data_IF_447240321386
#
_entry.id   IF_447240321386
#
_cell.length_a   1.000
_cell.length_b   1.000
_cell.length_c   1.000
_cell.angle_alpha   90.00
_cell.angle_beta   90.00
_cell.angle_gamma   90.00
#
_symmetry.space_group_name_H-M   'P 1'
#
loop_
_entity.id
_entity.type
_entity.pdbx_description
1 polymer ?
#
# COMPACT_ATOMS: atom_id res chain seq x y z
N UNK A 1 93.84 9.75 -42.45
CA UNK A 1 94.94 9.57 -41.21
C UNK A 1 94.28 8.73 -40.45
N UNK A 2 95.05 7.97 -40.28
CA UNK A 2 94.89 7.15 -38.61
C UNK A 2 93.13 7.22 -38.10
N UNK A 3 93.11 5.69 -37.80
CA UNK A 3 92.83 4.75 -37.11
C UNK A 3 91.93 5.40 -35.65
N UNK A 4 91.10 4.38 -35.31
CA UNK A 4 91.65 3.21 -34.33
C UNK A 4 89.66 2.74 -34.21
N UNK A 5 89.52 1.40 -34.45
CA UNK A 5 88.43 0.66 -33.79
C UNK A 5 88.67 0.52 -32.03
N UNK A 6 87.50 0.15 -31.47
CA UNK A 6 86.88 -0.50 -30.24
C UNK A 6 85.70 -0.79 -30.34
N UNK A 7 85.45 -2.10 -29.77
CA UNK A 7 84.18 -2.91 -29.56
C UNK A 7 84.47 -2.54 -27.96
N UNK A 8 82.77 -2.16 -28.57
CA UNK A 8 82.45 -2.45 -26.96
C UNK A 8 80.65 -3.23 -26.97
N UNK A 9 80.66 -4.20 -26.64
CA UNK A 9 79.16 -4.91 -26.35
C UNK A 9 78.39 -4.22 -25.53
N UNK A 10 77.49 -3.89 -26.07
CA UNK A 10 76.21 -3.40 -25.27
C UNK A 10 75.15 -5.07 -24.77
N UNK A 11 75.03 -4.34 -23.69
CA UNK A 11 74.08 -5.62 -22.85
C UNK A 11 72.93 -4.83 -22.67
N UNK A 12 71.97 -5.80 -23.47
CA UNK A 12 70.59 -5.00 -23.32
C UNK A 12 69.78 -5.47 -22.24
N UNK A 13 69.59 -4.57 -21.41
CA UNK A 13 68.94 -4.73 -20.03
C UNK A 13 67.17 -4.87 -20.39
N UNK A 14 66.86 -6.08 -20.35
CA UNK A 14 65.29 -6.43 -20.83
C UNK A 14 64.64 -5.97 -19.26
N UNK A 15 63.88 -4.54 -19.40
CA UNK A 15 63.13 -4.22 -18.14
C UNK A 15 62.14 -4.65 -18.65
N UNK A 16 61.54 -6.10 -17.81
CA UNK A 16 60.06 -6.35 -17.65
C UNK A 16 59.00 -5.85 -16.74
N UNK A 17 59.20 -4.67 -17.24
CA UNK A 17 57.57 -4.10 -16.03
C UNK A 17 56.53 -5.08 -16.17
N UNK A 18 56.00 -5.44 -15.23
CA UNK A 18 54.54 -6.36 -14.40
C UNK A 18 54.12 -5.18 -14.03
N UNK A 19 52.88 -4.68 -15.27
CA UNK A 19 51.99 -3.78 -15.08
C UNK A 19 50.94 -5.25 -14.40
N UNK A 20 51.41 -4.71 -12.95
CA UNK A 20 49.94 -5.44 -12.40
C UNK A 20 48.69 -4.53 -12.24
N UNK A 21 47.78 -5.47 -13.39
CA UNK A 21 46.64 -4.80 -13.12
C UNK A 21 46.16 -5.08 -11.83
N UNK A 22 45.37 -4.33 -11.15
CA UNK A 22 44.35 -5.07 -10.40
C UNK A 22 42.90 -5.83 -10.62
N UNK A 23 43.07 -7.11 -10.58
CA UNK A 23 41.72 -7.36 -10.75
C UNK A 23 40.88 -6.91 -10.33
N UNK A 24 40.19 -6.44 -10.15
CA UNK A 24 39.40 -5.75 -9.27
C UNK A 24 38.03 -7.43 -9.89
N UNK A 25 37.97 -8.11 -9.08
CA UNK A 25 37.00 -8.82 -8.67
C UNK A 25 35.53 -8.08 -8.01
N UNK A 26 34.85 -7.53 -9.48
CA UNK A 26 33.71 -7.76 -9.22
C UNK A 26 33.44 -9.01 -8.83
N UNK A 27 32.49 -8.53 -7.06
CA UNK A 27 31.68 -9.84 -6.96
C UNK A 27 30.73 -9.32 -8.02
N UNK A 28 30.25 -10.10 -8.36
CA UNK A 28 28.91 -10.52 -8.87
C UNK A 28 27.87 -10.59 -7.61
N UNK A 29 27.47 -9.50 -7.03
CA UNK A 29 26.39 -9.81 -6.36
C UNK A 29 25.29 -10.49 -6.34
N UNK A 30 25.15 -11.60 -6.00
CA UNK A 30 24.13 -12.84 -6.12
C UNK A 30 22.95 -11.96 -5.52
N UNK A 31 22.19 -11.35 -6.26
CA UNK A 31 21.55 -10.56 -5.58
C UNK A 31 20.29 -11.55 -4.86
N UNK A 32 19.90 -12.13 -4.06
CA UNK A 32 19.63 -12.21 -2.89
C UNK A 32 18.21 -12.50 -2.92
N UNK A 33 16.91 -12.64 -3.57
CA UNK A 33 15.69 -12.50 -3.68
C UNK A 33 15.43 -11.61 -2.01
N UNK A 34 14.84 -10.58 -2.12
CA UNK A 34 14.47 -9.52 -1.12
C UNK A 34 13.34 -9.99 -0.49
N UNK A 35 13.70 -9.60 1.07
CA UNK A 35 12.27 -10.17 1.60
C UNK A 35 11.16 -8.63 1.49
N UNK A 36 9.90 -9.06 1.69
CA UNK A 36 9.31 -7.93 1.64
C UNK A 36 8.26 -7.52 3.10
N UNK A 37 8.33 -6.72 3.65
CA UNK A 37 7.42 -5.86 4.74
C UNK A 37 6.59 -4.60 3.91
N UNK A 38 5.05 -5.39 4.01
CA UNK A 38 4.43 -4.04 3.87
C UNK A 38 3.12 -3.83 5.17
N UNK A 39 3.54 -2.73 5.49
CA UNK A 39 2.34 -1.77 6.33
C UNK A 39 1.22 -1.04 5.56
N UNK A 40 0.07 -1.54 6.18
CA UNK A 40 -1.12 -0.88 5.38
C UNK A 40 -2.11 -0.38 6.67
N UNK A 41 -1.70 0.63 6.81
CA UNK A 41 -3.01 1.52 7.45
C UNK A 41 -4.36 1.60 7.33
N UNK A 42 -5.54 1.60 8.26
CA UNK A 42 -6.56 1.24 7.90
C UNK A 42 -7.30 3.08 8.07
N UNK A 43 -8.15 3.54 7.23
CA UNK A 43 -8.44 5.09 7.07
C UNK A 43 -7.19 6.21 7.64
N UNK A 44 -6.28 5.89 7.24
CA UNK A 44 -5.06 6.96 7.42
C UNK A 44 -4.79 8.21 6.79
N UNK A 45 -5.06 9.51 7.14
CA UNK A 45 -5.28 10.66 6.34
C UNK A 45 -3.58 10.97 5.76
N UNK A 46 -3.51 11.50 4.67
CA UNK A 46 -2.52 12.33 4.31
C UNK A 46 -1.41 12.63 4.85
N UNK A 47 -1.57 13.93 6.10
CA UNK A 47 -1.27 14.34 6.77
C UNK A 47 -0.90 13.98 8.13
N UNK A 48 -1.09 12.71 8.39
CA UNK A 48 -1.09 12.32 9.68
C UNK A 48 0.23 12.53 10.05
N UNK A 49 1.32 11.98 9.24
CA UNK A 49 2.98 11.53 9.36
C UNK A 49 3.76 12.58 9.34
N UNK A 50 4.68 13.06 9.93
CA UNK A 50 5.76 14.06 10.08
C UNK A 50 6.68 14.27 8.81
N UNK A 51 6.83 13.78 7.74
CA UNK A 51 6.92 13.88 6.26
C UNK A 51 6.16 14.08 5.52
N UNK A 52 4.95 14.49 5.94
CA UNK A 52 4.11 14.71 4.94
C UNK A 52 3.32 15.97 5.39
N UNK A 53 4.14 16.71 6.60
CA UNK A 53 3.30 18.08 7.54
C UNK A 53 2.68 17.16 8.74
N UNK A 54 2.58 16.56 8.97
CA UNK A 54 2.00 15.66 10.09
C UNK A 54 2.64 15.69 11.46
N UNK A 55 2.62 14.44 12.10
CA UNK A 55 3.67 14.66 13.27
C UNK A 55 3.32 15.17 14.51
N UNK A 56 4.22 15.41 14.97
CA UNK A 56 4.53 17.00 15.89
C UNK A 56 2.96 17.62 16.03
N UNK A 57 2.28 18.46 14.62
CA UNK A 57 1.30 19.03 14.53
C UNK A 57 -0.04 17.90 14.64
N UNK A 58 0.06 16.90 14.26
CA UNK A 58 -1.02 15.51 14.61
C UNK A 58 -0.88 15.35 16.35
N UNK A 59 -0.21 15.68 17.40
CA UNK A 59 0.11 15.26 18.44
C UNK A 59 1.43 14.91 18.92
N UNK A 60 1.68 14.19 17.91
CA UNK A 60 2.88 12.70 17.90
C UNK A 60 3.83 12.74 17.34
N UNK A 61 5.40 12.94 17.25
CA UNK A 61 6.22 12.62 16.46
C UNK A 61 5.90 11.14 15.49
N UNK A 62 6.62 11.49 14.45
CA UNK A 62 6.23 10.30 14.09
C UNK A 62 8.00 9.48 13.05
N UNK A 63 8.94 9.36 14.03
CA UNK A 63 10.27 9.68 13.70
C UNK A 63 10.86 8.18 12.83
N UNK A 64 9.87 7.10 13.46
CA UNK A 64 10.62 5.37 13.21
C UNK A 64 9.69 5.29 11.34
N UNK A 65 8.35 5.72 11.14
CA UNK A 65 7.66 6.18 9.97
C UNK A 65 8.50 7.07 9.20
N UNK A 66 8.92 7.92 9.65
CA UNK A 66 9.52 9.14 8.96
C UNK A 66 10.45 8.83 8.13
N UNK A 67 11.36 7.82 8.77
CA UNK A 67 13.20 7.29 8.46
C UNK A 67 12.50 6.55 6.88
N UNK A 68 11.29 5.82 6.46
CA UNK A 68 11.61 5.37 5.62
C UNK A 68 11.55 6.07 4.50
N UNK A 69 11.28 6.89 4.46
CA UNK A 69 10.95 8.53 3.51
C UNK A 69 12.41 8.38 3.52
N UNK A 70 13.21 8.84 4.27
CA UNK A 70 14.44 9.59 4.69
C UNK A 70 15.85 8.25 4.16
N UNK A 71 15.25 7.46 4.30
CA UNK A 71 16.26 6.06 3.94
C UNK A 71 15.88 6.09 2.09
N UNK A 72 14.42 6.02 1.97
CA UNK A 72 14.17 5.75 0.78
C UNK A 72 13.56 6.69 -0.17
N UNK A 73 12.46 6.27 -0.81
CA UNK A 73 11.26 7.05 -1.86
C UNK A 73 9.96 7.56 -0.97
N UNK A 74 9.43 8.60 -1.10
CA UNK A 74 8.43 9.10 -0.50
C UNK A 74 7.48 9.69 -1.47
N UNK A 75 6.47 9.18 -2.01
CA UNK A 75 5.09 9.64 -3.12
C UNK A 75 3.84 10.80 -2.33
N UNK A 76 4.52 12.14 -2.84
CA UNK A 76 3.28 12.73 -2.31
C UNK A 76 1.98 12.91 -3.11
N UNK A 77 1.50 12.37 -4.30
CA UNK A 77 1.15 11.59 -5.26
C UNK A 77 0.33 10.40 -5.30
N UNK A 78 0.51 9.63 -4.47
CA UNK A 78 -0.01 7.79 -4.06
C UNK A 78 -1.46 7.80 -3.88
N UNK A 79 -2.12 7.21 -4.90
CA UNK A 79 -3.61 7.06 -5.03
C UNK A 79 -3.89 5.58 -4.69
N UNK A 80 -4.87 5.80 -4.41
CA UNK A 80 -5.79 4.32 -3.95
C UNK A 80 -7.00 4.49 -4.06
N UNK A 81 -8.24 3.13 -4.01
CA UNK A 81 -9.23 3.28 -4.10
C UNK A 81 -10.50 4.32 -2.94
N UNK A 82 -11.61 4.80 -3.17
CA UNK A 82 -12.17 5.89 -2.23
C UNK A 82 -12.90 4.65 -1.08
N UNK A 83 -12.59 3.41 -0.93
CA UNK A 83 -12.88 2.92 -0.02
C UNK A 83 -11.72 1.43 0.34
N UNK A 84 -11.91 0.89 1.96
CA UNK A 84 -11.32 -0.27 2.29
C UNK A 84 -11.41 -1.58 1.37
N UNK A 85 -12.52 -1.92 0.80
CA UNK A 85 -11.99 -3.45 0.09
C UNK A 85 -11.97 -3.30 -1.23
N UNK A 86 -12.16 -2.00 -1.74
CA UNK A 86 -11.74 -2.06 -3.09
C UNK A 86 -10.14 -1.86 -3.04
N UNK A 87 -9.39 -0.92 -2.39
CA UNK A 87 -8.04 -0.86 -2.23
C UNK A 87 -7.68 -2.20 -1.56
N UNK A 88 -8.15 -2.96 -0.75
CA UNK A 88 -7.30 -4.10 -0.81
C UNK A 88 -6.93 -4.87 -1.82
N UNK A 89 -8.38 -5.04 -2.24
CA UNK A 89 -8.08 -5.98 -3.23
C UNK A 89 -7.93 -5.40 -4.63
N UNK A 90 -7.18 -4.18 -5.02
CA UNK A 90 -6.62 -3.59 -5.72
C UNK A 90 -4.97 -3.89 -5.43
N UNK A 91 -4.54 -3.74 -4.08
CA UNK A 91 -3.45 -4.30 -3.43
C UNK A 91 -3.09 -5.72 -4.18
N UNK A 92 -4.43 -6.35 -3.78
CA UNK A 92 -3.97 -7.99 -3.91
C UNK A 92 -3.68 -8.36 -4.99
N UNK A 93 -4.23 -8.16 -5.79
CA UNK A 93 -4.63 -8.19 -7.40
C UNK A 93 -4.01 -7.27 -8.73
N UNK A 94 -3.64 -6.16 -8.17
CA UNK A 94 -3.05 -5.16 -9.54
C UNK A 94 -4.10 -4.47 -10.32
N UNK A 95 -5.31 -4.76 -9.92
CA UNK A 95 -6.47 -5.00 -10.52
C UNK A 95 -8.01 -3.82 -10.10
N UNK A 96 -8.22 -2.59 -10.78
CA UNK A 96 -8.98 -1.72 -10.08
C UNK A 96 -10.33 -3.04 -8.82
N UNK A 97 -10.84 -2.65 -8.07
CA UNK A 97 -11.90 -2.64 -7.37
C UNK A 97 -13.10 -2.85 -8.28
N UNK A 98 -13.52 -2.30 -9.35
CA UNK A 98 -14.52 -2.89 -10.01
C UNK A 98 -14.63 -4.25 -10.80
N UNK A 99 -13.75 -4.57 -10.89
CA UNK A 99 -13.07 -5.80 -12.07
C UNK A 99 -13.10 -6.79 -10.84
N UNK A 100 -12.67 -6.60 -9.97
CA UNK A 100 -12.92 -8.02 -9.01
C UNK A 100 -14.04 -7.98 -8.14
N UNK A 101 -15.19 -7.05 -8.34
CA UNK A 101 -16.82 -7.17 -7.79
C UNK A 101 -16.71 -7.34 -6.08
N UNK A 102 -15.72 -6.43 -5.62
CA UNK A 102 -15.52 -6.00 -4.09
C UNK A 102 -17.00 -4.87 -3.46
N UNK A 103 -17.19 -4.62 -4.46
CA UNK A 103 -18.57 -3.89 -4.08
C UNK A 103 -19.69 -4.47 -4.83
N UNK A 104 -20.51 -5.66 -3.82
CA UNK A 104 -21.26 -6.33 -4.43
C UNK A 104 -22.71 -5.73 -3.85
N UNK A 105 -24.02 -5.53 -4.60
CA UNK A 105 -24.94 -5.10 -4.25
C UNK A 105 -25.88 -5.78 -3.12
N UNK A 106 -25.27 -6.43 -2.86
CA UNK A 106 -25.18 -7.62 -1.54
C UNK A 106 -24.97 -7.37 0.06
N UNK A 107 -24.82 -8.05 1.30
CA UNK A 107 -24.30 -7.72 2.43
C UNK A 107 -22.89 -8.27 2.14
N UNK A 108 -22.15 -7.90 3.33
CA UNK A 108 -20.85 -7.84 3.14
C UNK A 108 -20.12 -8.62 3.99
N UNK A 109 -21.15 -10.08 3.41
CA UNK A 109 -20.71 -10.91 4.47
C UNK A 109 -20.70 -12.40 3.33
N UNK A 110 -20.17 -14.00 4.10
CA UNK A 110 -20.70 -15.24 3.31
C UNK A 110 -20.37 -15.26 1.87
N UNK A 111 -20.29 -16.13 1.08
CA UNK A 111 -19.77 -16.57 -0.25
C UNK A 111 -19.96 -15.60 -0.84
N UNK A 112 -21.03 -14.65 -0.98
CA UNK A 112 -21.06 -13.54 -2.06
C UNK A 112 -20.01 -12.33 -1.94
N UNK A 113 -19.42 -12.23 -0.95
CA UNK A 113 -18.51 -11.13 -0.23
C UNK A 113 -16.69 -11.60 -0.47
N UNK A 114 -15.86 -10.77 -1.01
CA UNK A 114 -14.79 -11.10 -1.11
C UNK A 114 -13.78 -11.89 -2.04
N UNK A 115 -12.67 -11.31 -2.24
CA UNK A 115 -12.06 -12.31 -3.64
C UNK A 115 -12.51 -13.69 -3.97
N UNK A 116 -12.89 -14.12 -5.11
CA UNK A 116 -13.10 -15.18 -5.72
C UNK A 116 -11.58 -16.05 -5.90
N UNK A 117 -11.17 -17.64 -5.97
CA UNK A 117 -10.44 -17.97 -6.24
C UNK A 117 -10.14 -18.12 -7.93
N UNK A 118 -10.59 -17.62 -8.00
CA UNK A 118 -10.47 -17.05 -9.39
C UNK A 118 -9.11 -16.06 -9.83
N UNK A 119 -8.96 -14.98 -8.85
CA UNK A 119 -8.49 -14.01 -8.62
C UNK A 119 -6.79 -14.75 -7.86
N UNK A 120 -5.96 -13.83 -8.98
CA UNK A 120 -4.24 -14.09 -8.47
C UNK A 120 -4.07 -13.41 -7.59
N UNK A 121 -3.54 -13.25 -6.69
CA UNK A 121 -3.22 -12.50 -5.39
C UNK A 121 -1.82 -12.21 -5.43
N UNK A 122 -1.32 -11.26 -4.86
CA UNK A 122 0.05 -10.33 -4.99
C UNK A 122 0.79 -11.68 -3.69
N UNK A 123 0.04 -12.50 -2.70
CA UNK A 123 0.66 -13.65 -2.05
C UNK A 123 0.61 -14.67 -2.74
N UNK A 124 0.31 -15.01 -3.44
CA UNK A 124 0.00 -16.33 -4.66
C UNK A 124 1.01 -16.41 -5.68
N UNK A 125 1.20 -14.97 -5.71
CA UNK A 125 2.73 -14.77 -6.79
C UNK A 125 3.49 -14.84 -6.05
N UNK A 126 3.72 -14.21 -4.76
CA UNK A 126 5.03 -14.34 -3.98
C UNK A 126 5.78 -15.71 -3.97
N UNK A 127 4.12 -16.15 -2.94
CA UNK A 127 4.40 -17.90 -2.84
C UNK A 127 5.03 -18.46 -4.33
N UNK A 128 4.59 -18.42 -5.45
CA UNK A 128 4.85 -19.15 -6.38
C UNK A 128 6.97 -19.20 -6.98
N UNK A 129 7.08 -17.85 -6.57
CA UNK A 129 7.98 -17.40 -6.35
C UNK A 129 9.39 -18.11 -5.29
N UNK A 130 8.79 -18.83 -4.29
CA UNK A 130 8.97 -19.24 -3.27
C UNK A 130 9.15 -18.67 -1.96
N UNK A 131 8.48 -17.50 -1.83
CA UNK A 131 8.27 -16.70 -0.33
C UNK A 131 7.74 -17.49 0.68
N UNK A 132 7.91 -18.00 1.70
CA UNK A 132 7.10 -17.72 2.57
C UNK A 132 6.31 -15.84 2.93
N UNK A 133 5.18 -16.97 2.88
CA UNK A 133 3.62 -15.37 3.35
C UNK A 133 3.06 -15.33 4.22
N UNK A 134 3.11 -14.38 5.33
CA UNK A 134 2.32 -14.03 6.33
C UNK A 134 1.29 -13.20 6.11
N UNK A 135 0.55 -13.03 6.74
CA UNK A 135 -0.86 -11.65 7.06
C UNK A 135 -0.95 -11.62 8.75
N UNK A 136 -0.66 -10.62 8.80
CA UNK A 136 -1.33 -10.15 10.22
C UNK A 136 -1.98 -8.88 10.37
N UNK A 137 -3.48 -9.06 10.90
CA UNK A 137 -4.19 -8.09 10.88
C UNK A 137 -5.24 -8.42 10.25
N UNK A 138 -6.07 -6.66 9.17
CA UNK A 138 -8.01 -7.25 8.84
C UNK A 138 -7.25 -7.43 7.11
N UNK A 139 -8.25 -8.33 7.19
CA UNK A 139 -8.49 -9.26 5.86
C UNK A 139 -9.20 -8.63 4.80
N UNK A 140 -10.26 -8.13 5.30
CA UNK A 140 -11.65 -7.13 4.34
C UNK A 140 -11.94 -7.88 3.11
N UNK A 141 -11.09 -9.06 2.68
CA UNK A 141 -11.51 -9.55 1.42
C UNK A 141 -12.43 -10.38 1.84
N UNK A 142 -13.42 -11.14 2.46
CA UNK A 142 -13.91 -12.32 2.47
C UNK A 142 -13.71 -13.25 3.58
N UNK A 143 -14.86 -14.14 4.36
CA UNK A 143 -14.93 -14.64 5.83
C UNK A 143 -15.71 -15.38 5.50
N UNK A 144 -15.37 -16.15 4.06
CA UNK A 144 -16.26 -17.58 3.92
C UNK A 144 -15.05 -18.81 3.81
N UNK A 145 -15.35 -19.91 3.52
CA UNK A 145 -14.80 -21.22 2.87
C UNK A 145 -14.50 -20.47 1.23
N UNK A 146 -12.76 -20.52 1.23
CA UNK A 146 -12.08 -19.95 -0.33
C UNK A 146 -12.12 -18.46 -0.37
N UNK A 147 -12.13 -18.47 0.64
CA UNK A 147 -11.72 -16.40 0.51
C UNK A 147 -11.30 -16.06 1.48
N UNK A 148 -10.58 -16.54 2.74
CA UNK A 148 -9.91 -16.65 4.11
C UNK A 148 -8.53 -16.27 3.10
N UNK A 149 -7.47 -15.51 4.05
CA UNK A 149 -5.74 -15.26 3.35
C UNK A 149 -5.08 -16.55 3.73
N UNK A 150 -5.35 -17.14 3.77
CA UNK A 150 -4.77 -18.86 3.56
C UNK A 150 -5.23 -19.65 2.76
N UNK A 151 -6.35 -19.19 1.81
CA UNK A 151 -7.30 -19.65 0.74
C UNK A 151 -6.76 -18.92 -0.44
N UNK A 152 -6.00 -17.59 -0.41
CA UNK A 152 -5.61 -16.48 -0.78
C UNK A 152 -4.22 -16.46 -0.72
N UNK A 153 -3.60 -17.32 -0.71
CA UNK A 153 -1.81 -17.51 -0.78
C UNK A 153 -1.66 -17.24 0.21
N UNK A 154 -1.31 -17.24 1.25
CA UNK A 154 -0.98 -16.77 2.87
C UNK A 154 -0.95 -17.96 3.63
N UNK A 155 1.02 -18.34 3.68
CA UNK A 155 0.81 -19.61 4.37
C UNK A 155 0.23 -19.29 6.27
N UNK A 156 0.39 -18.53 6.60
CA UNK A 156 -0.29 -18.22 7.69
C UNK A 156 -1.19 -16.63 8.03
N UNK A 157 -2.20 -16.47 8.97
CA UNK A 157 -2.75 -15.73 9.17
C UNK A 157 -3.14 -15.60 10.95
N UNK A 158 -3.36 -14.53 11.04
CA UNK A 158 -3.61 -14.02 12.37
C UNK A 158 -4.29 -12.44 12.35
N UNK A 159 -5.71 -12.31 12.81
CA UNK A 159 -5.95 -10.94 12.53
C UNK A 159 -7.79 -11.29 13.16
N UNK A 160 -8.44 -10.35 12.27
CA UNK A 160 -10.25 -10.39 11.37
C UNK A 160 -10.60 -10.21 10.13
N UNK A 161 -11.39 -11.19 9.76
CA UNK A 161 -11.89 -11.47 8.49
C UNK A 161 -12.34 -10.24 7.74
N UNK A 162 -13.16 -9.11 9.07
CA UNK A 162 -13.71 -8.04 8.20
C UNK A 162 -12.88 -6.80 8.70
N UNK A 163 -14.42 -5.80 8.76
CA UNK A 163 -13.49 -4.52 9.54
C UNK A 163 -14.19 -4.20 10.90
N UNK A 164 -13.63 -3.01 11.99
CA UNK A 164 -13.83 -2.87 13.07
C UNK A 164 -15.21 -2.79 13.03
N UNK A 165 -15.90 -1.74 12.00
CA UNK A 165 -17.42 -0.90 12.20
C UNK A 165 -18.27 -2.40 11.57
N UNK A 166 -17.67 -3.81 11.31
CA UNK A 166 -18.52 -5.01 11.13
C UNK A 166 -18.29 -5.89 12.09
N UNK A 167 -17.34 -5.41 13.29
CA UNK A 167 -17.64 -6.22 14.87
C UNK A 167 -18.65 -6.50 15.58
N UNK A 168 -19.79 -6.03 15.24
CA UNK A 168 -21.19 -5.84 16.19
C UNK A 168 -21.00 -5.64 17.67
N UNK A 169 -19.97 -4.75 18.01
CA UNK A 169 -19.47 -4.21 19.25
C UNK A 169 -20.63 -5.08 20.22
N UNK A 170 -20.36 -6.15 20.98
CA UNK A 170 -21.66 -6.73 22.19
C UNK A 170 -22.22 -6.08 23.52
N UNK A 171 -20.77 -4.95 23.83
CA UNK A 171 -20.48 -4.33 24.65
C UNK A 171 -21.39 -3.09 24.50
N UNK A 172 -21.91 -2.34 22.92
CA UNK A 172 -22.79 -1.61 22.65
C UNK A 172 -24.06 -1.19 23.04
N UNK A 173 -24.34 0.14 23.98
CA UNK A 173 -25.48 -0.15 25.15
C UNK A 173 -26.60 -0.42 24.18
N UNK A 174 -26.70 0.02 22.63
CA UNK A 174 -28.18 -0.53 21.90
C UNK A 174 -28.24 -1.86 21.20
N UNK A 175 -26.94 -3.01 21.76
CA UNK A 175 -27.10 -4.16 21.11
C UNK A 175 -27.68 -5.10 22.04
N UNK A 176 -28.77 -5.68 20.65
CA UNK A 176 -29.99 -6.88 21.26
C UNK A 176 -29.23 -8.23 21.15
N UNK A 177 -29.14 -8.96 21.81
CA UNK A 177 -28.44 -10.13 22.61
C UNK A 177 -29.19 -11.19 21.45
N UNK A 178 -30.59 -10.84 21.67
CA UNK A 178 -31.59 -12.00 20.44
C UNK A 178 -31.46 -11.44 18.78
N UNK A 179 -30.80 -10.67 19.04
CA UNK A 179 -31.07 -10.39 17.24
C UNK A 179 -30.43 -11.54 16.16
N UNK A 180 -29.72 -12.78 16.88
CA UNK A 180 -29.10 -14.13 16.04
C UNK A 180 -27.59 -13.64 15.29
N UNK A 181 -27.10 -12.40 15.78
CA UNK A 181 -25.55 -12.19 14.91
C UNK A 181 -24.59 -12.61 15.58
N UNK A 182 -23.78 -13.22 14.97
CA UNK A 182 -22.09 -13.94 15.35
C UNK A 182 -21.13 -12.47 15.14
N UNK A 183 -20.85 -12.38 15.86
CA UNK A 183 -19.63 -11.58 16.83
C UNK A 183 -18.98 -11.56 15.65
N UNK A 184 -18.18 -10.67 14.95
CA UNK A 184 -16.47 -10.96 14.70
C UNK A 184 -15.25 -11.62 15.82
N UNK A 185 -14.50 -12.62 15.47
CA UNK A 185 -13.85 -13.44 16.33
C UNK A 185 -12.61 -12.71 15.52
N UNK A 186 -11.42 -12.52 16.40
CA UNK A 186 -9.71 -13.10 16.47
C UNK A 186 -9.83 -14.46 15.97
N UNK A 187 -8.99 -15.04 14.48
CA UNK A 187 -8.96 -15.19 13.77
C UNK A 187 -7.13 -16.00 13.42
N UNK A 188 -6.89 -17.50 13.36
CA UNK A 188 -5.82 -17.61 12.90
C UNK A 188 -6.01 -18.76 11.96
N UNK A 189 -4.82 -18.65 10.92
CA UNK A 189 -5.48 -20.01 9.94
C UNK A 189 -4.03 -19.98 9.75
N UNK A 190 -3.55 -21.70 9.26
CA UNK A 190 -2.34 -21.84 8.26
C UNK A 190 -2.71 -22.73 6.89
N UNK A 191 -2.21 -22.51 5.83
CA UNK A 191 -2.60 -22.77 4.67
C UNK A 191 -3.25 -24.93 4.40
N UNK A 192 -3.92 -24.29 4.00
CA UNK A 192 -4.82 -25.91 3.90
C UNK A 192 -5.54 -26.21 5.20
N UNK A 193 -5.36 -25.42 6.31
CA UNK A 193 -6.48 -25.87 7.08
C UNK A 193 -7.18 -24.77 7.37
N UNK A 194 -8.53 -25.37 8.04
CA UNK A 194 -9.45 -24.56 8.23
C UNK A 194 -9.41 -23.57 9.31
N UNK A 195 -9.72 -22.10 8.97
CA UNK A 195 -9.68 -21.22 10.02
C UNK A 195 -10.04 -21.20 11.72
N UNK A 196 -9.37 -21.08 12.64
CA UNK A 196 -9.73 -21.36 13.97
C UNK A 196 -10.03 -20.04 14.41
N UNK A 197 -11.46 -19.89 15.33
CA UNK A 197 -12.13 -19.04 15.81
C UNK A 197 -11.27 -18.83 17.35
N UNK A 198 -11.06 -17.70 17.89
CA UNK A 198 -10.45 -17.54 19.01
C UNK A 198 -11.31 -16.47 20.42
N UNK A 199 -11.30 -15.75 20.44
CA UNK A 199 -11.99 -14.26 21.37
C UNK A 199 -12.95 -13.32 20.61
N UNK A 200 -14.14 -13.20 21.30
CA UNK A 200 -14.34 -12.04 20.25
C UNK A 200 -13.78 -10.68 20.32
N UNK A 201 -14.00 -9.99 18.80
CA UNK A 201 -13.14 -9.04 18.74
C UNK A 201 -14.10 -8.19 19.39
N UNK A 202 -13.89 -7.29 20.45
CA UNK A 202 -14.68 -6.47 21.40
C UNK A 202 -13.97 -5.19 21.60
N UNK A 203 -14.07 -4.65 22.78
CA UNK A 203 -13.76 -3.11 22.72
C UNK A 203 -12.32 -2.70 23.10
N UNK A 204 -12.19 -3.86 24.25
CA UNK A 204 -11.21 -4.07 24.67
C UNK A 204 -9.67 -5.03 23.80
N UNK A 205 -10.17 -5.55 23.25
CA UNK A 205 -9.71 -6.32 22.14
C UNK A 205 -8.89 -5.37 20.69
N UNK A 206 -10.21 -4.47 20.92
CA UNK A 206 -9.62 -3.55 20.06
C UNK A 206 -8.15 -2.33 20.27
N UNK A 207 -8.49 -2.42 21.57
CA UNK A 207 -7.21 -1.47 21.79
C UNK A 207 -5.90 -2.27 21.67
N UNK A 208 -5.54 -3.88 21.77
CA UNK A 208 -4.76 -4.76 21.69
C UNK A 208 -4.32 -4.67 20.98
N UNK A 209 -5.38 -5.33 19.53
CA UNK A 209 -4.83 -6.13 18.68
C UNK A 209 -3.76 -5.86 17.25
N UNK A 210 -3.25 -4.48 17.46
CA UNK A 210 -2.62 -4.07 16.73
C UNK A 210 -0.93 -4.27 17.37
N UNK A 211 -0.96 -4.07 18.59
CA UNK A 211 0.66 -5.46 19.54
C UNK A 211 0.47 -6.27 19.12
N UNK A 212 -0.76 -6.95 19.19
CA UNK A 212 -0.44 -8.78 18.47
C UNK A 212 -0.74 -8.95 17.51
N UNK A 213 -0.93 -8.00 16.88
CA UNK A 213 -0.13 -8.08 14.66
C UNK A 213 0.81 -8.12 14.83
N UNK A 214 2.18 -7.02 15.76
CA UNK A 214 3.28 -6.81 15.39
C UNK A 214 3.66 -8.01 15.95
N UNK A 215 3.87 -8.35 17.12
CA UNK A 215 4.45 -9.62 17.70
C UNK A 215 4.27 -10.62 16.92
N UNK A 216 3.21 -11.14 16.33
CA UNK A 216 3.18 -12.30 15.24
C UNK A 216 4.17 -12.06 13.91
N UNK A 217 3.80 -10.56 13.80
CA UNK A 217 4.61 -10.34 12.28
C UNK A 217 6.42 -10.61 13.09
N UNK A 218 6.70 -9.76 14.05
CA UNK A 218 7.65 -10.30 14.71
C UNK A 218 8.70 -11.63 14.37
N UNK A 219 7.65 -12.36 15.10
CA UNK A 219 8.30 -13.88 15.41
C UNK A 219 7.88 -14.76 13.94
N UNK A 220 7.40 -14.35 13.22
CA UNK A 220 7.49 -14.67 12.09
C UNK A 220 9.00 -14.42 11.16
N UNK A 221 8.87 -13.17 10.88
CA UNK A 221 10.39 -12.68 10.12
C UNK A 221 11.14 -13.24 11.07
N UNK A 222 11.50 -13.65 12.27
CA UNK A 222 12.34 -14.21 12.74
C UNK A 222 12.43 -15.82 12.60
N UNK A 223 11.42 -16.03 12.43
CA UNK A 223 11.57 -17.82 12.07
C UNK A 223 11.84 -17.67 10.67
N UNK A 224 11.89 -16.89 9.78
CA UNK A 224 12.00 -17.18 8.06
C UNK A 224 13.14 -16.60 7.94
N UNK A 225 14.08 -15.37 8.86
CA UNK A 225 15.27 -14.78 8.69
C UNK A 225 16.06 -16.25 9.26
N UNK A 226 15.72 -17.08 10.50
CA UNK A 226 16.52 -18.09 10.56
C UNK A 226 16.77 -19.37 9.74
N UNK A 227 15.93 -19.46 9.11
CA UNK A 227 16.54 -20.44 7.63
C UNK A 227 16.22 -19.85 6.50
N UNK A 228 16.59 -18.98 6.49
CA UNK A 228 17.23 -17.78 5.49
C UNK A 228 15.95 -18.26 3.68
N UNK A 229 14.61 -18.03 4.71
CA UNK A 229 13.99 -18.48 3.36
C UNK A 229 13.05 -16.64 2.87
N UNK A 230 13.12 -16.04 2.18
CA UNK A 230 12.62 -14.90 1.36
C UNK A 230 11.19 -14.91 1.99
N UNK A 231 10.85 -14.09 3.08
CA UNK A 231 9.64 -14.08 2.97
C UNK A 231 8.77 -12.39 2.70
N UNK A 232 7.49 -12.83 2.82
CA UNK A 232 6.25 -11.33 2.30
C UNK A 232 5.54 -11.41 3.95
N UNK A 233 5.83 -10.47 4.50
CA UNK A 233 5.31 -10.06 5.86
C UNK A 233 3.86 -9.04 5.51
N UNK A 234 2.90 -9.27 5.24
CA UNK A 234 1.58 -8.42 4.72
C UNK A 234 0.94 -7.94 6.62
N UNK A 235 1.17 -6.49 6.89
CA UNK A 235 0.67 -5.90 8.02
C UNK A 235 -0.61 -5.19 7.89
N UNK A 236 -1.66 -5.25 7.42
CA UNK A 236 -3.05 -4.44 7.80
C UNK A 236 -2.89 -4.48 9.05
N UNK A 237 -2.69 -3.14 9.45
CA UNK A 237 -3.23 -2.61 11.01
C UNK A 237 -4.57 -2.29 11.15
N UNK A 238 -5.17 -2.39 11.98
CA UNK A 238 -6.46 -1.86 12.22
C UNK A 238 -7.00 -0.71 12.72
N UNK A 239 -5.68 0.24 13.33
CA UNK A 239 -6.03 1.50 13.58
C UNK A 239 -5.60 2.65 11.78
N UNK A 240 -5.79 3.55 11.87
CA UNK A 240 -6.79 4.29 12.74
C UNK A 240 -8.43 4.33 12.82
N UNK A 241 -8.83 3.19 12.03
CA UNK A 241 -10.42 3.21 11.77
C UNK A 241 -11.41 3.27 13.29
N UNK A 242 -12.55 3.55 13.09
CA UNK A 242 -13.06 3.74 14.64
C UNK A 242 -13.33 2.47 14.80
N UNK A 243 -13.41 2.35 16.29
CA UNK A 243 -12.97 3.63 17.71
C UNK A 243 -11.36 3.56 17.30
N UNK A 244 -11.01 4.80 17.65
CA UNK A 244 -9.60 4.37 17.64
C UNK A 244 -9.66 4.77 19.27
N UNK A 245 -8.54 3.68 19.73
CA UNK A 245 -8.19 3.31 20.64
C UNK A 245 -7.16 2.90 20.94
N UNK A 246 -6.29 3.63 21.69
CA UNK A 246 -5.03 3.24 21.88
C UNK A 246 -4.33 2.16 23.21
N UNK A 247 -3.57 1.09 22.41
CA UNK A 247 -2.83 0.36 23.30
C UNK A 247 -2.91 0.84 24.83
N UNK A 248 -2.57 0.22 26.09
CA UNK A 248 -3.39 0.66 27.87
C UNK A 248 -1.48 1.23 27.92
N UNK A 249 -0.68 0.91 26.83
CA UNK A 249 0.93 1.27 27.46
C UNK A 249 1.09 2.84 26.95
N UNK A 250 0.24 3.15 25.60
CA UNK A 250 0.23 4.67 25.45
C UNK A 250 -0.84 5.30 25.34
N UNK A 251 -1.57 4.73 26.04
CA UNK A 251 -3.15 5.22 26.50
C UNK A 251 -2.79 6.75 27.32
N UNK A 252 -3.04 7.85 26.95
CA UNK A 252 -2.82 8.98 27.45
C UNK A 252 -1.32 9.38 27.74
N UNK A 253 -0.68 8.68 26.64
CA UNK A 253 1.20 9.35 26.45
C UNK A 253 1.19 10.22 26.25
N UNK A 254 0.71 11.09 25.06
CA UNK A 254 1.03 12.07 24.19
C UNK A 254 0.45 13.18 25.33
N UNK A 255 -0.66 13.27 25.99
CA UNK A 255 -1.42 14.34 26.20
C UNK A 255 -2.36 14.82 25.35
N UNK A 256 -2.08 14.51 23.99
CA UNK A 256 -2.86 14.98 23.43
C UNK A 256 -4.14 14.15 22.77
N UNK A 257 -4.96 13.09 23.46
CA UNK A 257 -5.83 12.72 22.61
C UNK A 257 -5.64 11.54 22.53
N UNK A 258 -6.73 10.28 22.19
CA UNK A 258 -6.71 8.93 21.57
C UNK A 258 -5.77 9.08 20.16
N UNK A 259 -6.18 9.69 19.33
CA UNK A 259 -5.64 9.82 18.03
C UNK A 259 -4.19 9.99 17.99
N UNK A 260 -3.90 10.81 18.72
CA UNK A 260 -2.45 11.32 18.89
C UNK A 260 -1.55 10.13 19.71
N UNK A 261 -1.95 9.33 20.77
CA UNK A 261 -1.65 8.19 21.63
C UNK A 261 -1.55 7.12 20.08
N UNK A 262 -2.24 6.97 19.32
CA UNK A 262 -2.44 5.87 18.38
C UNK A 262 -1.52 6.54 17.06
N UNK A 263 -1.46 6.97 16.95
CA UNK A 263 -0.12 8.15 15.97
C UNK A 263 1.42 7.18 16.67
N UNK A 264 1.61 7.74 18.03
CA UNK A 264 2.78 7.40 18.74
C UNK A 264 3.00 5.85 18.97
N UNK A 265 2.06 4.87 18.92
CA UNK A 265 1.48 3.70 19.25
C UNK A 265 2.28 2.97 17.42
N UNK A 266 1.69 3.82 16.92
CA UNK A 266 1.98 2.98 15.46
C UNK A 266 3.44 3.25 14.91
N UNK A 267 3.83 4.49 15.50
CA UNK A 267 5.63 4.93 15.25
C UNK A 267 6.44 3.82 15.71
N UNK A 268 5.92 3.85 17.04
CA UNK A 268 6.57 2.82 17.83
C UNK A 268 6.49 1.32 17.20
N UNK A 269 5.28 0.79 16.57
CA UNK A 269 5.52 -0.49 16.67
C UNK A 269 5.91 -1.01 14.97
N UNK A 270 6.43 0.39 14.16
CA UNK A 270 7.23 0.25 12.61
C UNK A 270 8.32 0.47 13.16
N UNK A 271 8.54 1.36 14.33
CA UNK A 271 10.23 1.21 15.18
C UNK A 271 10.69 -0.34 15.12
N UNK A 272 10.16 -0.84 16.31
CA UNK A 272 9.90 -2.48 16.17
C UNK A 272 10.38 -3.51 15.01
N UNK A 273 9.32 -3.03 13.89
CA UNK A 273 9.90 -3.82 12.88
C UNK A 273 11.14 -3.37 12.17
N UNK A 274 11.38 -2.41 12.10
CA UNK A 274 12.52 -1.65 11.56
C UNK A 274 13.90 -1.85 12.09
N UNK A 275 13.89 -2.11 13.53
CA UNK A 275 14.65 -2.58 14.42
C UNK A 275 14.73 -4.48 14.50
N UNK A 276 13.88 -4.79 14.37
CA UNK A 276 13.86 -6.14 14.12
C UNK A 276 14.67 -6.71 12.37
N UNK A 277 14.45 -6.04 11.99
CA UNK A 277 14.87 -6.42 10.44
C UNK A 277 16.56 -5.94 10.71
N UNK A 278 16.51 -5.06 11.34
CA UNK A 278 17.95 -4.61 11.55
C UNK A 278 18.79 -5.28 12.11
N UNK A 279 18.32 -5.75 13.26
CA UNK A 279 19.30 -6.70 14.05
C UNK A 279 19.19 -8.33 13.05
N UNK A 280 18.53 -8.42 12.71
CA UNK A 280 18.52 -9.73 11.84
C UNK A 280 19.71 -9.26 10.22
N UNK A 281 20.40 -8.44 10.11
CA UNK A 281 21.44 -8.07 9.35
C UNK A 281 20.67 -8.37 7.80
N UNK A 282 19.18 -7.82 7.92
CA UNK A 282 18.41 -8.23 6.68
C UNK A 282 17.98 -7.15 6.02
N UNK A 283 18.41 -5.54 6.34
CA UNK A 283 17.95 -4.28 6.09
C UNK A 283 18.02 -3.77 4.63
N UNK A 284 19.43 -4.22 3.77
CA UNK A 284 20.37 -4.00 2.31
C UNK A 284 18.78 -5.11 1.73
N UNK A 285 18.55 -5.73 2.19
CA UNK A 285 17.97 -6.95 0.84
C UNK A 285 16.50 -7.20 1.65
N UNK A 286 15.85 -6.07 2.32
CA UNK A 286 14.22 -6.13 2.62
C UNK A 286 13.82 -4.51 1.92
N UNK A 287 12.75 -5.07 1.42
CA UNK A 287 11.74 -3.82 0.77
C UNK A 287 11.02 -3.89 1.89
N UNK A 288 10.86 -2.23 2.65
CA UNK A 288 9.85 -1.72 3.08
C UNK A 288 8.88 -0.62 2.89
N UNK A 289 7.49 -1.30 2.91
CA UNK A 289 6.55 -0.42 2.61
C UNK A 289 5.62 0.12 3.70
N UNK A 290 5.44 1.69 3.66
CA UNK A 290 4.42 2.10 4.73
C UNK A 290 3.45 2.49 3.79
N UNK A 291 2.27 2.64 4.08
CA UNK A 291 1.05 3.02 3.27
C UNK A 291 -0.67 3.33 3.71
N UNK A 292 -1.43 3.44 3.34
CA UNK A 292 -2.56 3.21 4.01
C UNK A 292 -3.59 2.70 2.74
N UNK A 293 -5.04 2.14 2.90
CA UNK A 293 -5.75 1.42 2.17
C UNK A 293 -6.88 2.35 1.27
N UNK A 294 -7.17 4.01 2.43
CA UNK A 294 -8.00 5.26 1.60
C UNK A 294 -7.49 6.41 3.08
N UNK A 295 -8.44 7.28 2.59
CA UNK A 295 -8.00 8.69 3.16
C UNK A 295 -8.82 8.62 4.89
N UNK A 296 -8.45 9.12 5.55
CA UNK A 296 -9.28 9.00 6.82
C UNK A 296 -10.81 9.27 6.72
N UNK A 297 -12.00 8.97 7.71
CA UNK A 297 -13.03 8.40 7.78
C UNK A 297 -13.56 9.91 7.56
N UNK A 298 -14.61 10.31 7.92
CA UNK A 298 -15.42 11.45 7.59
C UNK A 298 -16.32 11.92 9.00
N UNK A 299 -16.11 11.27 9.94
CA UNK A 299 -16.71 11.12 11.46
C UNK A 299 -15.57 12.35 12.34
N UNK A 300 -16.74 12.79 12.88
CA UNK A 300 -15.73 13.74 13.60
C UNK A 300 -14.86 13.14 14.86
N UNK A 301 -15.43 12.05 15.39
CA UNK A 301 -14.39 11.18 16.57
C UNK A 301 -13.14 10.70 15.97
N UNK A 302 -13.06 10.27 14.79
CA UNK A 302 -11.63 10.01 14.32
C UNK A 302 -10.19 11.03 13.98
N UNK A 303 -11.01 12.97 13.46
CA UNK A 303 -10.12 13.60 13.73
C UNK A 303 -8.32 13.10 13.01
N UNK A 304 -9.09 12.71 11.90
CA UNK A 304 -8.04 12.42 10.71
C UNK A 304 -7.80 13.53 9.95
N UNK A 305 -6.33 13.63 9.45
CA UNK A 305 -5.64 14.63 8.67
C UNK A 305 -5.61 14.33 7.19
N UNK A 306 -6.01 14.90 6.43
CA UNK A 306 -5.74 14.69 4.54
C UNK A 306 -4.92 15.93 4.48
N UNK A 307 -4.14 16.63 5.40
CA UNK A 307 -3.47 17.41 4.78
C UNK A 307 -3.94 18.93 3.73
N UNK A 308 -3.46 18.81 2.82
CA UNK A 308 -4.22 19.96 1.86
C UNK A 308 -5.41 19.80 1.27
N UNK A 309 -5.66 18.52 1.03
CA UNK A 309 -6.71 17.79 0.42
C UNK A 309 -7.87 17.94 1.20
N UNK A 310 -9.03 18.02 0.49
CA UNK A 310 -10.19 18.34 0.33
C UNK A 310 -10.92 16.79 0.24
N UNK A 311 -12.01 16.53 1.33
CA UNK A 311 -12.63 15.37 1.22
C UNK A 311 -12.36 13.91 1.59
N UNK A 312 -12.82 12.65 2.22
CA UNK A 312 -12.88 11.83 3.39
C UNK A 312 -12.95 10.65 2.94
N UNK A 313 -12.81 9.30 3.13
CA UNK A 313 -13.19 8.34 3.18
C UNK A 313 -14.91 8.39 1.94
N UNK A 314 -15.10 7.53 1.22
CA UNK A 314 -16.44 7.84 0.12
C UNK A 314 -16.53 8.69 -0.21
N UNK A 315 -15.58 9.76 -0.75
CA UNK A 315 -15.67 10.67 -1.31
C UNK A 315 -14.67 10.93 -3.06
N UNK A 316 -14.82 11.52 -3.83
CA UNK A 316 -14.14 11.55 -5.40
C UNK A 316 -13.05 12.64 -4.75
N UNK A 317 -13.27 12.99 -3.88
CA UNK A 317 -11.45 14.20 -3.88
C UNK A 317 -10.23 13.53 -3.39
N UNK A 318 -9.23 14.37 -3.47
CA UNK A 318 -8.06 13.81 -2.96
C UNK A 318 -7.65 13.49 -1.76
N UNK A 319 -8.11 13.68 -0.51
CA UNK A 319 -8.46 13.70 0.55
C UNK A 319 -8.97 11.94 0.99
N UNK A 320 -9.56 11.61 0.02
CA UNK A 320 -9.90 10.40 -0.06
C UNK A 320 -8.50 9.58 -0.46
N UNK A 321 -8.19 10.02 -2.24
CA UNK A 321 -7.80 9.04 -2.80
C UNK A 321 -6.34 9.45 -2.70
N UNK A 322 -5.53 10.44 -2.06
CA UNK A 322 -4.17 10.61 -1.68
C UNK A 322 -3.95 10.41 -0.25
N UNK A 323 -3.07 9.21 -0.19
CA UNK A 323 -2.61 8.67 1.06
C UNK A 323 -1.15 8.80 1.28
N UNK A 324 -0.38 8.71 2.55
CA UNK A 324 0.96 8.53 2.68
C UNK A 324 1.34 7.33 1.56
N UNK A 325 2.59 7.22 1.15
CA UNK A 325 3.11 6.10 0.60
C UNK A 325 4.77 6.30 0.53
N UNK A 326 5.59 5.58 1.27
CA UNK A 326 7.00 4.90 1.74
C UNK A 326 7.35 4.09 1.12
N UNK A 327 8.62 4.02 0.71
CA UNK A 327 9.28 3.14 0.21
C UNK A 327 10.65 2.62 0.69
N UNK A 328 11.41 1.71 1.09
CA UNK A 328 12.92 1.94 1.21
C UNK A 328 13.19 0.22 0.84
N UNK A 329 14.59 0.38 -0.09
CA UNK A 329 15.28 -0.60 0.00
C UNK A 329 16.60 -0.11 -0.47
N UNK A 330 17.14 0.03 0.65
CA UNK A 330 18.63 0.25 0.43
C UNK A 330 19.72 -0.97 -0.54
N UNK A 331 20.74 0.23 -0.54
CA UNK A 331 21.50 -0.13 -2.56
C UNK A 331 20.80 -0.10 -3.48
N UNK A 332 19.03 -0.09 -3.17
CA UNK A 332 18.62 -0.10 -4.84
C UNK A 332 17.44 0.94 -5.03
N UNK A 333 16.76 1.44 -3.96
CA UNK A 333 16.62 2.95 -4.14
C UNK A 333 17.29 4.02 -3.26
N UNK A 334 17.39 4.84 -3.93
CA UNK A 334 18.11 6.05 -3.65
C UNK A 334 17.64 6.39 -2.25
N UNK A 335 18.45 6.88 -1.35
CA UNK A 335 17.59 7.71 0.08
C UNK A 335 17.09 9.34 -0.48
N UNK A 336 15.98 9.31 0.19
CA UNK A 336 15.71 11.10 0.09
C UNK A 336 15.28 11.01 -0.96
N UNK A 337 14.56 10.70 -1.61
CA UNK A 337 13.65 10.73 -3.28
C UNK A 337 12.69 11.53 -2.75
N UNK A 338 12.26 12.41 -3.37
CA UNK A 338 10.25 12.83 -3.28
C UNK A 338 9.98 13.04 -4.87
N UNK A 339 8.52 12.50 -4.65
CA UNK A 339 8.29 13.05 -6.08
C UNK A 339 7.07 13.00 -6.12
N UNK A 340 6.50 13.85 -6.53
CA UNK A 340 4.59 14.25 -7.36
C UNK A 340 3.81 13.62 -8.55
N UNK A 341 4.87 12.34 -9.00
CA UNK A 341 4.03 11.81 -9.90
C UNK A 341 2.99 10.85 -9.69
N UNK A 342 2.50 10.57 -10.32
CA UNK A 342 1.24 9.44 -10.27
C UNK A 342 1.74 8.10 -10.11
N UNK A 343 1.27 7.46 -8.35
CA UNK A 343 0.97 5.93 -8.68
C UNK A 343 0.20 5.57 -8.07
N UNK A 344 -0.54 4.56 -8.23
CA UNK A 344 -1.44 3.92 -7.64
C UNK A 344 -1.48 2.59 -6.64
N UNK A 345 -2.03 2.18 -5.97
CA UNK A 345 -1.99 0.88 -4.79
C UNK A 345 -1.88 -0.67 -5.70
N UNK A 346 -3.01 -0.63 -7.28
CA UNK A 346 -2.64 -1.38 -7.76
C UNK A 346 -1.27 -1.27 -8.62
N UNK A 347 -0.45 -0.68 -8.73
CA UNK A 347 1.12 -0.42 -9.33
C UNK A 347 2.00 -1.52 -8.25
N UNK A 348 1.57 -1.77 -7.30
CA UNK A 348 2.76 -2.69 -6.02
C UNK A 348 2.43 -4.02 -6.62
N UNK A 349 1.44 -4.40 -6.96
CA UNK A 349 1.64 -5.77 -7.54
C UNK A 349 2.68 -6.61 -8.52
N UNK A 350 2.77 -4.91 -9.75
CA UNK A 350 3.39 -5.46 -10.96
C UNK A 350 4.97 -5.56 -10.69
N UNK A 351 4.98 -4.19 -9.87
CA UNK A 351 6.31 -3.60 -9.24
C UNK A 351 6.78 -4.65 -8.33
N UNK A 352 6.42 -4.96 -7.46
CA UNK A 352 6.90 -6.34 -6.42
C UNK A 352 7.02 -7.19 -7.15
N UNK A 353 6.35 -8.03 -8.08
CA UNK A 353 6.62 -9.15 -9.28
C UNK A 353 7.98 -8.75 -10.14
N UNK A 354 8.08 -7.66 -10.74
CA UNK A 354 9.20 -7.30 -10.63
C UNK A 354 10.46 -7.45 -10.32
N UNK A 355 10.20 -6.42 -9.27
CA UNK A 355 11.70 -7.21 -7.71
C UNK A 355 12.03 -8.43 -7.44
N UNK A 356 11.09 -9.06 -7.40
CA UNK A 356 11.41 -10.43 -7.30
C UNK A 356 10.88 -11.62 -8.54
N UNK A 357 11.37 -11.46 -9.69
CA UNK A 357 10.82 -12.00 -11.16
C UNK A 357 10.00 -13.23 -10.86
N UNK A 358 8.37 -12.50 -9.86
CA UNK A 358 7.73 -13.18 -10.05
C UNK A 358 6.53 -12.95 -12.01
N UNK A 359 6.01 -14.19 -11.78
CA UNK A 359 4.78 -13.67 -12.96
C UNK A 359 3.65 -13.01 -12.95
N UNK A 360 3.68 -12.32 -13.84
CA UNK A 360 2.10 -11.88 -13.94
C UNK A 360 0.83 -12.20 -14.78
N UNK A 361 -0.38 -12.85 -13.82
CA UNK A 361 -0.90 -13.06 -14.88
C UNK A 361 -1.11 -12.38 -16.60
N UNK A 362 -1.14 -13.40 -17.63
CA UNK A 362 -2.05 -12.85 -19.16
C UNK A 362 -2.83 -13.35 -19.16
N UNK A 363 -4.39 -13.85 -18.60
CA UNK A 363 -5.29 -14.13 -18.60
C UNK A 363 -6.45 -13.48 -18.77
N UNK A 364 -6.37 -12.36 -18.16
CA UNK A 364 -6.89 -11.48 -17.28
C UNK A 364 -6.06 -9.94 -17.54
N UNK A 365 -7.11 -8.67 -17.62
CA UNK A 365 -6.71 -7.44 -17.53
C UNK A 365 -5.62 -7.17 -16.31
N UNK A 366 -4.73 -6.32 -16.48
CA UNK A 366 -4.05 -5.86 -15.14
C UNK A 366 -4.53 -4.55 -15.37
N UNK A 367 -4.64 -3.98 -14.71
CA UNK A 367 -4.73 -2.49 -14.71
C UNK A 367 -3.68 -1.54 -13.80
N UNK A 368 -2.66 -2.46 -12.96
CA UNK A 368 -1.37 -1.82 -12.70
C UNK A 368 -0.09 -2.13 -13.28
N UNK A 369 0.27 -0.99 -13.69
CA UNK A 369 1.83 -0.86 -14.33
C UNK A 369 3.11 -1.03 -13.23
N UNK A 370 4.05 -1.58 -13.62
CA UNK A 370 5.11 -1.56 -13.16
C UNK A 370 6.29 -0.21 -13.09
N UNK A 371 6.26 -0.13 -11.84
CA UNK A 371 7.62 1.29 -10.96
C UNK A 371 8.73 0.93 -10.45
N UNK A 372 9.30 -0.19 -10.99
CA UNK A 372 10.36 -0.76 -10.07
C UNK A 372 11.60 0.02 -10.71
N UNK A 373 11.55 0.79 -12.17
CA UNK A 373 12.76 1.83 -12.70
C UNK A 373 12.46 3.08 -12.37
N UNK A 374 11.16 3.44 -11.55
CA UNK A 374 10.92 4.69 -11.34
C UNK A 374 11.50 5.19 -9.69
N UNK A 375 10.98 3.61 -9.06
CA UNK A 375 11.89 3.81 -8.19
C UNK A 375 13.34 3.71 -7.26
N UNK A 376 13.65 3.10 -8.64
CA UNK A 376 15.17 2.87 -8.29
C UNK A 376 16.06 3.51 -9.14
N UNK A 377 15.17 4.68 -9.76
CA UNK A 377 15.22 6.07 -10.21
C UNK A 377 16.58 5.63 -11.74
N UNK A 378 16.47 4.78 -12.63
CA UNK A 378 16.29 4.40 -13.71
C UNK A 378 15.64 5.11 -14.65
N UNK A 379 14.21 5.32 -14.48
CA UNK A 379 13.22 6.15 -15.13
C UNK A 379 13.11 7.25 -14.26
N UNK A 380 13.36 8.41 -14.97
CA UNK A 380 12.68 9.92 -14.21
C UNK A 380 11.58 10.39 -14.08
N UNK A 381 10.66 9.68 -14.58
CA UNK A 381 9.19 9.94 -13.97
C UNK A 381 8.73 8.51 -13.38
N UNK A 382 7.47 8.36 -13.25
CA UNK A 382 6.23 7.04 -13.04
C UNK A 382 6.14 6.78 -14.46
N UNK A 383 5.46 5.63 -14.30
CA UNK A 383 5.07 4.71 -15.99
C UNK A 383 3.20 5.14 -15.40
N UNK A 384 2.40 5.70 -14.68
CA UNK A 384 1.17 6.54 -14.72
C UNK A 384 1.21 7.11 -14.57
N UNK A 385 0.02 8.12 -15.89
CA UNK A 385 -0.27 9.59 -15.65
C UNK A 385 -1.76 9.38 -15.23
N UNK A 386 -2.45 8.45 -15.11
CA UNK A 386 -3.73 8.49 -14.74
C UNK A 386 -4.36 7.29 -13.72
N UNK A 387 -5.77 7.96 -13.38
CA UNK A 387 -6.60 7.69 -12.02
C UNK A 387 -7.95 7.23 -12.13
N UNK A 388 -8.45 6.27 -12.61
CA UNK A 388 -9.96 6.26 -12.53
C UNK A 388 -10.45 5.78 -11.00
N UNK A 389 -11.68 6.73 -11.07
CA UNK A 389 -12.43 7.12 -9.90
C UNK A 389 -13.75 6.45 -9.41
N UNK A 390 -13.79 5.14 -8.96
CA UNK A 390 -14.89 4.63 -8.30
C UNK A 390 -15.34 4.73 -6.86
N UNK A 391 -16.85 4.56 -6.46
CA UNK A 391 -17.17 4.72 -5.36
C UNK A 391 -18.41 3.12 -5.51
N UNK A 392 -18.23 2.73 -4.61
CA UNK A 392 -18.66 1.44 -5.36
C UNK A 392 -19.30 1.10 -6.30
N UNK A 393 -19.77 0.74 -7.29
CA UNK A 393 -19.63 0.26 -8.68
C UNK A 393 -20.00 1.39 -9.64
N UNK A 394 -19.80 2.84 -8.75
CA UNK A 394 -20.24 3.56 -9.88
C UNK A 394 -18.94 4.65 -10.16
N UNK A 395 -18.88 5.09 -11.66
CA UNK A 395 -17.71 6.17 -12.03
C UNK A 395 -17.82 6.87 -11.46
N UNK A 396 -16.98 7.93 -10.57
CA UNK A 396 -17.26 9.50 -10.48
C UNK A 396 -16.31 9.99 -11.01
N UNK A 397 -15.18 9.52 -11.66
CA UNK A 397 -14.43 10.64 -12.59
C UNK A 397 -13.04 9.96 -12.73
N UNK A 398 -12.29 10.91 -13.45
CA UNK A 398 -10.79 10.72 -14.03
C UNK A 398 -10.26 11.52 -13.46
N UNK A 399 -8.43 11.20 -12.76
CA UNK A 399 -7.36 12.03 -13.15
C UNK A 399 -6.48 11.34 -13.89
N UNK A 400 -6.09 12.90 -14.77
CA UNK A 400 -4.98 12.36 -15.56
C UNK A 400 -3.76 13.56 -15.64
N UNK A 401 -2.65 13.47 -14.84
CA UNK A 401 -1.64 14.36 -14.65
C UNK A 401 -1.68 15.47 -13.13
N UNK A 402 -1.84 16.43 -13.52
CA UNK A 402 -2.91 17.42 -12.64
C UNK A 402 -3.86 17.57 -12.47
N UNK A 403 -4.47 17.25 -13.71
CA UNK A 403 -5.82 17.59 -14.24
C UNK A 403 -7.42 16.58 -13.64
N UNK A 404 -7.98 16.95 -12.72
CA UNK A 404 -8.93 15.95 -12.64
C UNK A 404 -10.59 16.16 -13.26
N UNK A 405 -11.02 15.09 -13.69
CA UNK A 405 -12.48 15.64 -14.08
C UNK A 405 -13.44 14.43 -12.78
N UNK A 406 -14.52 15.73 -12.51
CA UNK A 406 -15.47 14.84 -12.12
C UNK A 406 -17.34 14.75 -12.70
N UNK A 407 -17.49 13.88 -12.88
CA UNK A 407 -18.71 13.30 -13.43
C UNK A 407 -20.22 13.14 -12.04
N UNK A 408 -19.85 12.79 -11.03
CA UNK A 408 -20.87 13.11 -9.92
C UNK A 408 -19.61 13.59 -8.81
N UNK A 409 -21.19 14.07 -7.76
CA UNK A 409 -20.75 14.34 -6.32
C UNK A 409 -21.19 13.65 -5.25
N UNK A 410 -21.17 13.31 -4.32
CA UNK A 410 -21.42 12.93 -3.17
C UNK A 410 -21.87 14.21 -2.47
N UNK A 411 -23.18 14.09 -1.64
CA UNK A 411 -23.86 14.99 -0.75
C UNK A 411 -23.50 14.68 0.55
N UNK A 412 -22.53 14.97 1.58
CA UNK A 412 -22.34 14.87 2.59
C UNK A 412 -22.66 14.41 3.93
N UNK A 413 -24.20 14.53 3.41
CA UNK A 413 -24.81 14.72 4.98
C UNK A 413 -25.86 13.20 4.42
N UNK A 414 -26.24 12.96 3.07
CA UNK A 414 -26.91 12.05 2.89
C UNK A 414 -26.23 10.67 1.92
N UNK A 415 -24.94 10.90 2.20
CA UNK A 415 -24.42 10.08 0.83
C UNK A 415 -25.15 9.66 -0.33
N UNK A 416 -25.88 10.67 -1.17
CA UNK A 416 -26.62 10.53 -2.07
C UNK A 416 -25.64 11.27 -3.31
N UNK A 417 -25.52 10.14 -4.26
CA UNK A 417 -25.06 10.17 -5.38
C UNK A 417 -25.73 11.31 -6.10
N UNK A 418 -25.29 12.56 -6.68
CA UNK A 418 -25.62 13.39 -7.29
C UNK A 418 -24.76 13.53 -8.75
N UNK A 419 -25.85 13.47 -9.89
CA UNK A 419 -25.20 13.39 -11.45
C UNK A 419 -24.96 14.73 -11.45
N UNK A 420 -23.99 15.27 -11.65
CA UNK A 420 -23.66 16.79 -13.06
C UNK A 420 -24.11 16.50 -13.95
N UNK A 421 -24.64 18.08 -14.46
CA UNK A 421 -25.42 18.56 -15.81
C UNK A 421 -24.30 18.31 -16.72
N UNK A 422 -22.93 19.00 -16.23
CA UNK A 422 -21.40 19.39 -17.30
C UNK A 422 -20.28 18.54 -16.06
N UNK A 423 -19.51 17.95 -16.80
CA UNK A 423 -18.24 17.76 -15.36
C UNK A 423 -17.20 18.64 -14.95
N UNK A 424 -16.69 18.82 -14.28
CA UNK A 424 -16.27 19.65 -13.37
C UNK A 424 -14.88 18.93 -13.70
N UNK A 425 -14.30 20.51 -13.94
CA UNK A 425 -12.65 20.03 -14.02
C UNK A 425 -11.79 21.06 -12.79
N UNK A 426 -10.65 20.32 -12.54
CA UNK A 426 -9.90 20.73 -11.29
C UNK A 426 -8.32 20.49 -11.86
N UNK A 427 -7.61 22.38 -11.65
CA UNK A 427 -6.58 21.49 -11.59
C UNK A 427 -5.54 21.93 -10.38
N UNK A 428 -5.25 20.23 -10.17
CA UNK A 428 -4.73 20.11 -9.02
C UNK A 428 -3.32 20.97 -8.36
N UNK A 429 -2.65 21.78 -8.91
CA UNK A 429 -1.71 22.77 -8.66
C UNK A 429 -2.34 23.75 -8.07
N UNK A 430 -2.84 24.43 -8.77
CA UNK A 430 -3.74 25.65 -8.66
C UNK A 430 -4.66 25.52 -7.89
N UNK A 431 -5.88 24.53 -7.75
CA UNK A 431 -7.05 24.07 -6.72
C UNK A 431 -6.74 23.02 -6.25
N UNK A 432 -5.54 22.35 -4.84
CA UNK A 432 -5.26 21.45 -4.44
C UNK A 432 -6.48 21.22 -3.76
N UNK A 433 -7.26 22.08 -3.56
CA UNK A 433 -8.58 21.71 -2.60
C UNK A 433 -9.92 21.71 -3.32
N UNK A 434 -10.05 21.24 -4.74
CA UNK A 434 -11.25 21.12 -5.71
C UNK A 434 -12.03 21.81 -5.41
N UNK A 435 -11.98 23.08 -4.84
CA UNK A 435 -13.27 24.00 -4.74
C UNK A 435 -13.78 24.80 -5.55
N UNK A 436 -13.07 25.14 -6.34
CA UNK A 436 -13.25 26.11 -7.78
C UNK A 436 -13.29 25.48 -8.86
N UNK A 437 -14.19 25.05 -9.88
CA UNK A 437 -13.94 23.90 -10.63
C UNK A 437 -13.64 25.10 -11.91
N UNK A 438 -12.71 24.45 -12.67
CA UNK A 438 -12.73 25.14 -13.91
C UNK A 438 -13.68 25.64 -14.64
N UNK A 439 -14.21 26.75 -14.85
CA UNK A 439 -15.52 26.95 -15.59
C UNK A 439 -14.93 26.93 -17.08
N UNK A 440 -15.48 26.90 -18.00
CA UNK A 440 -15.43 26.29 -19.68
C UNK A 440 -14.91 27.92 -19.98
N UNK A 441 -13.56 28.00 -19.72
CA UNK A 441 -12.19 28.91 -20.16
C UNK A 441 -11.65 28.70 -21.61
N UNK A 442 -11.42 29.34 -22.38
CA UNK A 442 -11.20 29.00 -23.52
C UNK A 442 -10.08 28.28 -23.97
N UNK A 443 -9.21 28.77 -22.94
CA UNK A 443 -7.47 28.51 -22.98
C UNK A 443 -7.56 26.93 -22.30
N UNK A 444 -8.45 26.36 -21.41
CA UNK A 444 -8.29 24.96 -20.72
C UNK A 444 -9.15 23.79 -21.16
N UNK A 445 -9.74 23.91 -22.32
CA UNK A 445 -10.84 23.35 -23.15
C UNK A 445 -10.07 22.02 -23.57
N UNK A 446 -8.81 22.24 -23.93
CA UNK A 446 -7.93 21.12 -24.45
C UNK A 446 -7.74 19.91 -23.15
N UNK A 447 -7.67 20.08 -22.23
CA UNK A 447 -7.91 18.95 -21.08
C UNK A 447 -9.07 17.92 -21.05
N UNK A 448 -10.02 18.35 -21.93
CA UNK A 448 -11.32 17.27 -21.84
C UNK A 448 -10.74 16.24 -22.42
N UNK A 449 -10.41 16.61 -23.67
CA UNK A 449 -9.60 15.41 -24.57
C UNK A 449 -9.02 13.67 -23.91
N UNK A 450 -7.64 14.54 -23.54
CA UNK A 450 -7.30 13.21 -22.73
C UNK A 450 -7.68 12.74 -21.81
N UNK A 451 -8.83 14.17 -21.07
CA UNK A 451 -9.91 13.23 -19.50
C UNK A 451 -10.72 12.18 -19.99
N UNK A 452 -10.82 12.24 -21.41
CA UNK A 452 -12.28 11.37 -22.26
C UNK A 452 -11.51 10.23 -22.51
N UNK A 453 -10.25 10.15 -23.01
CA UNK A 453 -9.85 9.53 -23.80
C UNK A 453 -9.28 8.36 -23.07
N UNK A 454 -8.56 8.77 -21.41
CA UNK A 454 -8.64 7.74 -20.48
C UNK A 454 -9.82 6.77 -19.90
N UNK A 455 -10.95 7.52 -19.94
CA UNK A 455 -12.15 7.04 -19.54
C UNK A 455 -12.88 6.63 -20.53
N UNK A 456 -12.12 6.22 -21.80
CA UNK A 456 -13.09 5.68 -22.97
C UNK A 456 -11.93 4.36 -23.12
N UNK A 457 -10.94 4.47 -22.87
CA UNK A 457 -10.02 3.27 -23.10
C UNK A 457 -10.24 2.26 -21.77
N UNK A 458 -10.35 2.82 -20.36
CA UNK A 458 -11.04 2.12 -19.34
C UNK A 458 -11.96 0.98 -19.63
N UNK A 459 -13.75 2.03 -20.00
CA UNK A 459 -14.47 1.16 -19.97
C UNK A 459 -14.65 0.68 -21.37
N UNK A 460 -14.42 0.76 -22.30
CA UNK A 460 -13.82 -0.60 -23.02
C UNK A 460 -12.81 -1.63 -22.86
N UNK A 461 -12.17 -1.79 -22.69
CA UNK A 461 -11.34 -2.57 -21.72
C UNK A 461 -12.31 -3.44 -20.03
N UNK A 462 -13.41 -2.55 -19.71
CA UNK A 462 -14.21 -3.39 -18.87
C UNK A 462 -15.04 -4.22 -19.59
N UNK A 463 -15.33 -4.10 -20.39
CA UNK A 463 -16.11 -4.36 -21.43
C UNK A 463 -15.89 -5.96 -21.85
N UNK A 464 -14.47 -5.64 -22.33
CA UNK A 464 -13.77 -6.75 -22.62
C UNK A 464 -13.32 -7.75 -21.68
N UNK A 465 -13.36 -7.05 -20.30
CA UNK A 465 -12.94 -8.42 -19.10
C UNK A 465 -13.93 -8.20 -18.02
N UNK A 466 -14.75 -8.89 -18.41
CA UNK A 466 -16.44 -9.33 -17.86
C UNK A 466 -15.99 -8.77 -16.12
N UNK A 467 -14.68 -9.06 -15.18
CA UNK A 467 -14.29 -9.10 -14.28
C UNK A 467 -14.07 -10.67 -13.59
N UNK A 468 -14.42 -10.73 -12.26
CA UNK A 468 -14.08 -11.95 -11.77
C UNK A 468 -14.90 -12.65 -11.85
N UNK A 469 -15.16 -14.32 -12.17
CA UNK A 469 -16.15 -15.11 -11.91
C UNK A 469 -17.25 -15.21 -11.21
N UNK A 470 -18.40 -15.03 -10.70
CA UNK A 470 -18.91 -15.28 -9.50
C UNK A 470 -18.71 -16.58 -9.58
N UNK A 471 -18.16 -17.38 -8.30
CA UNK A 471 -18.11 -18.72 -7.91
C UNK A 471 -19.37 -19.62 -7.65
#
# INVERSE_FOLDING_TARGET
MLRYLKSQRNIAFLLMLILSFPLTVIAANSTSTPNIVLVVMDNFGYGEIGVYGGGVVRGAPTPNIDSIGVEGFQLTNFNVEAECTPSRSALMTGRYGIRTRQNPEGPPRGIWYGLTRWEITLAEMLSDTGYATGMFGKWHLGDAEGRYPTDQGFDEWYGIPNSSDQAFWPDSDSFQSDAGVEFTRIMTSTRNQKPKKHEVYGRAKRATIDREITDHALDFISRKAKIKQPFFAYLPYTQTHEPVDAHPDFKGSTGNGSFADVLAQTDAYVGELLAKIDDLGLKDNTIFIFTSDNGREGIKRSFGFTGPWRGTMFSPYEGSLRVPFLIRYPGNIPPRQVSNDIVHLIDIFPTLANFVGGNIPQDRVLDGVDQSKFFTGQAGKSARESVIIYIGNELFGVKWRNWKMLLKEIDKKSYAIQNMAYPSFYNLIVDPKEEEPEKFYLDDTWVETPLYEVMEEHLLSIEKDVGSPVD
#
